data_IF_487066456744
#
_entry.id   IF_487066456744
#
_cell.length_a   1.000
_cell.length_b   1.000
_cell.length_c   1.000
_cell.angle_alpha   90.00
_cell.angle_beta   90.00
_cell.angle_gamma   90.00
#
_symmetry.space_group_name_H-M   'P 1'
#
loop_
_entity.id
_entity.type
_entity.pdbx_description
1 polymer ?
#
# COMPACT_ATOMS: atom_id res chain seq x y z
N UNK A 1 10.09 3.14 -46.23
CA UNK A 1 10.46 3.21 -44.79
C UNK A 1 9.60 3.45 -44.04
N UNK A 2 9.32 2.35 -43.31
CA UNK A 2 7.98 2.22 -42.04
C UNK A 2 8.49 1.88 -40.81
N UNK A 3 7.90 3.16 -39.87
CA UNK A 3 9.07 2.96 -38.85
C UNK A 3 8.65 2.04 -37.82
N UNK A 4 9.35 1.06 -37.01
CA UNK A 4 10.02 -0.34 -36.76
C UNK A 4 9.46 -0.34 -35.25
N UNK A 5 8.32 -1.37 -35.34
CA UNK A 5 7.75 -2.26 -34.04
C UNK A 5 7.48 -2.17 -32.97
N UNK A 6 6.18 -1.31 -32.97
CA UNK A 6 5.26 -1.68 -31.86
C UNK A 6 5.08 -2.97 -32.06
N UNK A 7 6.11 -3.76 -30.78
CA UNK A 7 5.88 -4.95 -30.54
C UNK A 7 4.88 -5.24 -29.08
N UNK A 8 3.92 -5.93 -29.18
CA UNK A 8 2.76 -6.99 -28.30
C UNK A 8 3.32 -7.57 -27.04
N UNK A 9 2.60 -7.74 -25.79
CA UNK A 9 2.43 -8.84 -25.62
C UNK A 9 1.33 -8.12 -23.75
N UNK A 10 0.30 -8.11 -23.98
CA UNK A 10 -0.73 -9.36 -23.98
C UNK A 10 -0.49 -9.79 -22.25
N UNK A 11 -0.91 -8.77 -21.38
CA UNK A 11 -1.02 -9.25 -19.62
C UNK A 11 -2.66 -8.84 -19.53
N UNK A 12 -3.38 -10.07 -20.13
CA UNK A 12 -4.68 -10.07 -19.35
C UNK A 12 -4.98 -9.59 -18.17
N UNK A 13 -5.48 -8.62 -17.90
CA UNK A 13 -6.74 -7.89 -16.64
C UNK A 13 -5.92 -8.25 -15.34
N UNK A 14 -5.12 -7.27 -14.72
CA UNK A 14 -5.85 -6.77 -13.49
C UNK A 14 -5.82 -5.39 -13.75
N UNK A 15 -7.28 -4.56 -13.29
CA UNK A 15 -7.77 -3.36 -13.15
C UNK A 15 -5.98 -2.55 -13.09
N UNK A 16 -6.06 -1.30 -14.09
CA UNK A 16 -5.33 -0.14 -13.65
C UNK A 16 -5.92 0.67 -12.64
N UNK A 17 -6.22 0.10 -11.45
CA UNK A 17 -6.65 0.25 -10.07
C UNK A 17 -5.74 0.57 -8.97
N UNK A 18 -5.38 2.32 -9.22
CA UNK A 18 -4.41 2.21 -8.09
C UNK A 18 -4.96 1.80 -6.68
N UNK A 19 -3.75 0.70 -6.22
CA UNK A 19 -3.99 0.04 -5.67
C UNK A 19 -3.78 0.90 -4.38
N UNK A 20 -4.67 0.89 -2.97
CA UNK A 20 -5.09 2.07 -2.25
C UNK A 20 -3.44 2.32 -1.39
N UNK A 21 -2.56 1.67 -1.27
CA UNK A 21 -1.40 1.56 -0.56
C UNK A 21 -0.27 2.65 -1.61
N UNK A 22 -0.45 2.80 -2.84
CA UNK A 22 0.42 3.51 -4.16
C UNK A 22 -0.23 4.95 -3.68
N UNK A 23 -1.37 4.48 -3.76
CA UNK A 23 -2.12 6.20 -3.61
C UNK A 23 -1.70 6.94 -2.37
N UNK A 24 -1.82 5.80 -1.33
CA UNK A 24 -1.01 6.32 0.22
C UNK A 24 0.10 7.21 -0.34
N UNK A 25 1.27 6.22 -0.57
CA UNK A 25 2.40 6.56 -0.90
C UNK A 25 2.81 7.61 -1.58
N UNK A 26 2.06 8.17 -2.88
CA UNK A 26 2.07 9.20 -3.65
C UNK A 26 1.47 10.50 -2.61
N UNK A 27 1.04 10.45 -1.89
CA UNK A 27 0.27 11.79 -1.15
C UNK A 27 0.71 11.71 0.38
N UNK A 28 1.20 11.39 0.70
CA UNK A 28 1.87 11.52 1.78
C UNK A 28 3.34 12.15 1.91
N UNK A 29 3.55 12.67 3.28
CA UNK A 29 4.74 13.03 3.43
C UNK A 29 6.29 12.49 3.45
N UNK A 30 7.26 12.63 3.10
CA UNK A 30 8.48 11.68 2.52
C UNK A 30 9.10 11.66 4.65
N UNK A 31 8.69 11.99 5.46
CA UNK A 31 8.55 11.44 6.54
C UNK A 31 7.71 9.90 7.01
N UNK A 32 6.55 9.80 5.67
CA UNK A 32 6.14 8.31 6.02
C UNK A 32 6.59 7.40 5.06
N UNK A 33 6.79 6.15 5.60
CA UNK A 33 7.29 4.85 5.15
C UNK A 33 6.45 3.99 4.32
N UNK A 34 5.95 3.39 3.16
CA UNK A 34 4.43 2.14 3.30
C UNK A 34 6.03 1.18 2.73
N UNK A 35 6.08 0.13 3.38
CA UNK A 35 6.22 -1.11 3.14
C UNK A 35 5.27 -2.09 2.74
N UNK A 36 5.94 -2.85 1.63
CA UNK A 36 5.23 -3.93 1.26
C UNK A 36 5.53 -5.39 1.76
N UNK A 37 4.97 -6.96 1.21
CA UNK A 37 5.22 -8.14 1.52
C UNK A 37 6.50 -8.45 0.78
N UNK A 38 7.76 -9.29 1.76
CA UNK A 38 9.41 -9.31 0.98
C UNK A 38 9.87 -8.68 1.75
N UNK A 39 9.62 -7.60 2.87
CA UNK A 39 10.23 -6.06 3.72
C UNK A 39 10.13 -6.86 4.70
N UNK A 40 11.81 -6.59 5.27
CA UNK A 40 11.90 -6.70 7.22
C UNK A 40 10.70 -6.00 7.86
N UNK A 41 10.56 -4.80 7.38
CA UNK A 41 9.77 -3.95 8.39
C UNK A 41 8.10 -4.16 7.74
N UNK A 42 7.43 -4.65 6.54
CA UNK A 42 6.48 -5.05 6.35
C UNK A 42 6.34 -6.50 7.08
N UNK A 43 7.47 -7.33 7.59
CA UNK A 43 6.90 -8.33 8.33
C UNK A 43 6.77 -8.05 9.85
N UNK A 44 7.30 -6.91 10.57
CA UNK A 44 7.01 -6.67 11.83
C UNK A 44 5.95 -5.73 11.62
N UNK A 45 5.95 -5.25 10.95
CA UNK A 45 4.81 -4.29 11.32
C UNK A 45 3.31 -5.05 11.12
N UNK A 46 2.84 -6.62 10.26
CA UNK A 46 2.31 -7.30 10.43
C UNK A 46 2.61 -8.33 11.40
N UNK A 47 3.30 -8.51 12.19
CA UNK A 47 3.45 -9.45 13.04
C UNK A 47 2.58 -9.17 14.10
N UNK A 48 1.59 -10.33 14.90
CA UNK A 48 0.59 -10.08 15.64
C UNK A 48 0.77 -10.87 17.08
N UNK A 49 0.69 -11.25 17.84
CA UNK A 49 0.87 -11.32 19.22
C UNK A 49 -0.09 -12.59 19.31
N UNK A 50 -0.99 -12.44 19.15
CA UNK A 50 -2.07 -13.49 18.93
C UNK A 50 -2.06 -14.14 17.54
N UNK A 51 -2.04 -15.07 17.10
CA UNK A 51 -1.48 -15.44 15.91
C UNK A 51 -2.86 -16.27 14.82
N UNK A 52 -3.55 -16.30 16.21
CA UNK A 52 -4.77 -16.68 15.92
C UNK A 52 -6.10 -15.68 15.02
N UNK A 53 -5.74 -14.56 15.20
CA UNK A 53 -6.02 -13.31 14.85
C UNK A 53 -5.69 -12.69 13.54
N UNK A 54 -4.31 -13.10 13.41
CA UNK A 54 -3.24 -12.18 12.13
C UNK A 54 -3.63 -12.29 11.12
N UNK A 55 -4.25 -11.22 9.89
CA UNK A 55 -5.13 -10.71 9.05
C UNK A 55 -3.67 -10.28 8.06
N UNK A 56 -3.32 -10.76 6.70
CA UNK A 56 -2.04 -10.08 6.01
C UNK A 56 -2.56 -8.88 5.05
N UNK A 57 -2.15 -7.63 5.56
CA UNK A 57 -2.20 -6.70 5.00
C UNK A 57 -1.58 -6.60 3.41
N UNK A 58 -2.33 -5.53 3.04
CA UNK A 58 -1.64 -5.42 1.26
C UNK A 58 -0.50 -4.42 1.10
N UNK A 59 0.27 -3.18 2.52
CA UNK A 59 1.05 -3.10 2.86
C UNK A 59 0.93 -2.78 4.05
N UNK A 60 1.79 -2.52 5.01
CA UNK A 60 1.92 -1.10 6.07
C UNK A 60 2.62 0.12 5.78
N UNK A 61 2.12 0.57 6.47
CA UNK A 61 2.53 2.33 6.26
C UNK A 61 2.76 2.75 7.92
N UNK A 62 3.81 3.20 7.91
CA UNK A 62 4.49 3.96 9.27
C UNK A 62 4.77 5.78 8.67
N UNK A 63 3.27 5.83 9.17
CA UNK A 63 3.30 7.37 9.33
C UNK A 63 4.22 8.55 9.89
N UNK A 64 4.29 9.32 9.42
CA UNK A 64 5.47 10.42 9.95
C UNK A 64 4.94 11.36 11.05
N UNK A 65 3.85 11.56 10.57
CA UNK A 65 2.76 13.35 11.46
C UNK A 65 1.64 12.76 11.13
N UNK A 66 1.08 13.80 12.26
CA UNK A 66 -0.35 13.91 12.38
C UNK A 66 -1.39 14.27 10.89
N UNK A 67 -0.70 14.97 10.29
CA UNK A 67 -1.16 15.25 9.10
C UNK A 67 -1.36 14.01 7.82
N UNK A 68 -0.04 13.10 8.10
CA UNK A 68 -0.09 12.07 7.06
C UNK A 68 -1.09 10.81 7.54
N UNK A 69 -1.32 10.78 8.74
CA UNK A 69 -2.32 9.72 9.47
C UNK A 69 -3.95 10.31 8.92
N UNK A 70 -4.12 11.40 8.59
CA UNK A 70 -5.31 12.39 8.50
C UNK A 70 -5.38 11.78 6.52
N UNK A 71 -4.22 11.80 5.84
CA UNK A 71 -4.31 11.64 4.69
C UNK A 71 -4.55 10.16 4.43
N UNK A 72 -4.05 9.63 5.11
CA UNK A 72 -4.14 7.98 4.69
C UNK A 72 -5.69 7.70 5.28
N UNK A 73 -5.92 8.14 6.15
CA UNK A 73 -7.57 7.95 6.77
C UNK A 73 -8.40 8.20 6.21
N UNK A 74 -8.17 9.56 5.19
CA UNK A 74 -9.24 9.96 3.94
C UNK A 74 -8.86 9.63 2.87
N UNK A 75 -7.80 8.80 2.32
CA UNK A 75 -7.82 7.96 1.62
C UNK A 75 -8.47 6.42 1.69
N UNK A 76 -8.48 5.96 2.55
CA UNK A 76 -8.92 4.24 3.00
C UNK A 76 -10.59 4.31 3.54
N UNK A 77 -11.38 5.66 3.53
CA UNK A 77 -12.46 6.31 4.16
C UNK A 77 -13.52 6.61 3.03
N UNK A 78 -12.44 7.48 1.94
CA UNK A 78 -13.08 7.05 0.32
C UNK A 78 -12.99 5.78 -0.29
N UNK A 79 -11.92 4.91 -0.16
CA UNK A 79 -12.08 3.69 -1.08
C UNK A 79 -12.70 2.78 -0.16
N UNK A 80 -12.96 2.47 1.10
CA UNK A 80 -13.89 1.80 1.95
C UNK A 80 -12.60 0.41 2.28
N UNK A 81 -11.48 0.84 2.03
CA UNK A 81 -10.61 -0.22 2.52
C UNK A 81 -10.63 -0.13 3.83
N UNK A 82 -10.41 -1.82 3.93
CA UNK A 82 -10.37 -2.28 6.16
C UNK A 82 -8.83 -1.70 5.77
N UNK A 83 -8.80 -2.01 7.69
CA UNK A 83 -7.25 -1.29 7.59
C UNK A 83 -7.13 -1.85 9.66
N UNK A 84 -5.82 -2.14 9.56
CA UNK A 84 -5.84 -2.14 11.08
C UNK A 84 -4.60 -1.41 11.65
N UNK A 85 -4.73 -0.80 12.77
CA UNK A 85 -3.83 0.20 13.70
C UNK A 85 -3.32 -0.66 14.47
N UNK A 86 -2.07 -1.01 14.56
CA UNK A 86 -0.93 -1.04 15.14
C UNK A 86 0.01 -0.09 16.18
N UNK A 87 -0.05 0.09 17.24
CA UNK A 87 1.05 0.69 18.16
C UNK A 87 1.94 -0.26 18.30
N UNK A 88 3.34 0.43 17.58
CA UNK A 88 4.81 -0.37 18.25
C UNK A 88 4.95 -0.53 20.18
#
# INVERSE_FOLDING_TARGET
>A
MLPTTTLLLGLTGTTLGFHVCQRIADKVSSATDVYYPGSSSYIADNEHYATSSSQVSKCSVEPGSAEDVGIILGILGKTKTAFGVRAI
#
